data_IF_386616162047
#
_entry.id   IF_386616162047
#
_cell.length_a   1.000
_cell.length_b   1.000
_cell.length_c   1.000
_cell.angle_alpha   90.00
_cell.angle_beta   90.00
_cell.angle_gamma   90.00
#
_symmetry.space_group_name_H-M   'P 1'
#
loop_
_entity.id
_entity.type
_entity.pdbx_description
1 polymer ?
#
# COMPACT_ATOMS: atom_id res chain seq x y z
N UNK A 1 0.81 14.89 -14.04
CA UNK A 1 2.46 14.90 -13.74
C UNK A 1 2.72 13.15 -13.31
N UNK A 2 2.57 12.33 -14.52
CA UNK A 2 2.49 10.91 -14.08
C UNK A 2 3.26 10.62 -14.21
N UNK A 3 4.61 11.04 -14.86
CA UNK A 3 6.07 10.41 -15.89
C UNK A 3 7.07 9.68 -14.70
N UNK A 4 6.89 9.96 -13.36
CA UNK A 4 7.87 9.54 -12.66
C UNK A 4 7.56 8.38 -11.95
N UNK A 5 6.50 7.53 -12.08
CA UNK A 5 5.53 6.39 -11.33
C UNK A 5 6.56 4.83 -12.29
N UNK A 6 7.02 4.78 -13.59
CA UNK A 6 7.61 4.18 -14.05
C UNK A 6 8.76 3.42 -14.23
N UNK A 7 9.79 4.73 -13.47
CA UNK A 7 11.25 4.25 -13.61
C UNK A 7 12.10 3.09 -12.46
N UNK A 8 11.13 3.30 -11.15
CA UNK A 8 11.79 2.63 -10.34
C UNK A 8 11.51 1.06 -9.79
N UNK A 9 10.22 0.90 -10.89
CA UNK A 9 10.11 -1.15 -10.71
C UNK A 9 10.95 -2.14 -11.30
N UNK A 10 11.59 -1.35 -11.62
CA UNK A 10 12.81 -2.11 -12.52
C UNK A 10 14.08 -2.58 -11.77
N UNK A 11 14.53 -1.69 -10.81
CA UNK A 11 15.58 -1.83 -10.03
C UNK A 11 15.64 -2.31 -9.10
N UNK A 12 14.45 -2.69 -8.27
CA UNK A 12 14.04 -3.72 -6.99
C UNK A 12 13.70 -5.41 -7.50
N UNK A 13 13.16 -5.37 -8.69
CA UNK A 13 12.81 -6.42 -9.17
C UNK A 13 13.69 -7.83 -9.25
N UNK A 14 15.25 -7.33 -9.50
CA UNK A 14 15.78 -8.15 -10.58
C UNK A 14 17.39 -8.73 -9.66
N UNK A 15 17.60 -9.41 -8.40
CA UNK A 15 18.14 -10.18 -7.71
C UNK A 15 18.84 -11.73 -7.92
N UNK A 16 18.75 -11.70 -9.02
CA UNK A 16 19.00 -13.42 -9.02
C UNK A 16 19.62 -13.35 -10.82
N UNK A 17 21.42 -13.18 -11.31
CA UNK A 17 21.70 -13.83 -11.96
C UNK A 17 21.69 -13.82 -13.64
N UNK A 18 21.85 -13.45 -14.82
CA UNK A 18 23.30 -13.20 -15.48
C UNK A 18 22.98 -12.56 -16.76
N UNK A 19 23.94 -12.17 -17.32
CA UNK A 19 24.55 -11.56 -18.08
C UNK A 19 24.92 -10.03 -18.61
N UNK A 20 26.04 -9.52 -18.25
CA UNK A 20 26.92 -8.68 -18.50
C UNK A 20 26.08 -7.61 -19.66
N UNK A 21 25.88 -6.13 -19.67
CA UNK A 21 25.80 -5.39 -20.21
C UNK A 21 25.29 -4.08 -18.99
N UNK A 22 25.97 -2.98 -19.57
CA UNK A 22 26.37 -1.53 -18.58
C UNK A 22 25.09 -1.04 -18.32
N UNK A 23 24.65 -1.66 -17.30
CA UNK A 23 23.36 -1.34 -16.39
C UNK A 23 24.23 -0.58 -15.16
N UNK A 24 25.16 -0.04 -15.04
CA UNK A 24 25.49 0.69 -14.09
C UNK A 24 25.50 2.47 -14.41
N UNK A 25 25.82 2.74 -15.80
CA UNK A 25 25.66 4.41 -15.89
C UNK A 25 24.60 4.65 -16.31
N UNK A 26 23.19 3.78 -16.50
CA UNK A 26 21.78 4.15 -16.15
C UNK A 26 21.42 4.20 -14.96
N UNK A 27 21.96 3.62 -13.78
CA UNK A 27 21.18 3.61 -12.90
C UNK A 27 21.74 5.10 -11.81
N UNK A 28 22.55 5.35 -12.37
CA UNK A 28 23.36 6.36 -11.55
C UNK A 28 22.69 7.77 -12.22
N UNK A 29 22.99 7.82 -13.55
CA UNK A 29 21.91 9.37 -14.20
C UNK A 29 20.70 9.68 -14.18
N UNK A 30 19.99 8.04 -13.10
CA UNK A 30 18.49 7.74 -13.15
C UNK A 30 18.48 8.06 -11.76
N UNK A 31 19.56 8.20 -11.01
CA UNK A 31 19.58 8.64 -9.40
C UNK A 31 20.08 9.92 -9.38
N UNK A 32 20.97 10.60 -9.72
CA UNK A 32 21.25 11.89 -9.67
C UNK A 32 20.22 13.24 -9.95
N UNK A 33 19.25 12.80 -11.16
CA UNK A 33 18.48 13.08 -11.74
C UNK A 33 17.53 13.14 -10.29
N UNK A 34 16.79 12.09 -10.25
CA UNK A 34 15.79 11.72 -8.93
C UNK A 34 16.37 12.77 -7.94
N UNK A 35 18.08 12.93 -7.26
CA UNK A 35 18.08 13.56 -6.49
C UNK A 35 18.25 14.95 -6.26
N UNK A 36 18.14 15.68 -7.75
CA UNK A 36 18.09 17.02 -8.02
C UNK A 36 15.97 17.23 -8.15
N UNK A 37 15.63 16.52 -8.45
CA UNK A 37 14.55 16.59 -8.39
C UNK A 37 13.60 16.45 -7.09
N UNK A 38 14.17 15.83 -6.08
CA UNK A 38 13.39 15.56 -4.37
C UNK A 38 14.38 16.11 -3.53
N UNK A 39 13.66 16.25 -2.50
CA UNK A 39 14.44 16.89 -1.00
C UNK A 39 14.58 15.20 -0.58
N UNK A 40 15.30 15.64 0.16
CA UNK A 40 15.47 13.91 1.31
C UNK A 40 14.52 13.26 1.83
N UNK A 41 13.46 14.14 2.07
CA UNK A 41 12.32 14.19 2.99
C UNK A 41 11.76 13.40 1.73
N UNK A 42 11.66 13.66 1.05
CA UNK A 42 10.58 12.60 -0.06
C UNK A 42 11.02 11.86 -0.19
N UNK A 43 12.39 11.63 -0.71
CA UNK A 43 12.92 10.18 -0.78
C UNK A 43 12.92 9.47 -0.01
N UNK A 44 13.20 9.59 1.37
CA UNK A 44 13.16 8.84 2.69
C UNK A 44 11.62 8.52 2.22
N UNK A 45 10.83 9.38 2.48
CA UNK A 45 9.03 8.86 2.64
C UNK A 45 9.07 7.76 1.21
N UNK A 46 9.34 7.94 -0.02
CA UNK A 46 9.05 7.41 -1.01
C UNK A 46 9.75 5.73 -0.49
N UNK A 47 10.61 5.56 -0.01
CA UNK A 47 11.56 4.64 0.18
C UNK A 47 10.76 3.98 1.18
N UNK A 48 10.44 4.08 2.52
CA UNK A 48 9.75 3.76 3.19
C UNK A 48 8.52 3.24 3.39
N UNK A 49 7.76 4.16 2.44
CA UNK A 49 6.41 3.36 1.56
C UNK A 49 6.25 2.35 0.79
N UNK A 50 7.58 1.97 0.23
CA UNK A 50 7.29 1.12 -0.48
C UNK A 50 8.26 -0.38 -0.08
N UNK A 51 8.36 -0.19 1.44
CA UNK A 51 9.46 -1.40 2.23
C UNK A 51 8.49 -2.40 2.69
N UNK A 52 8.55 -3.49 2.32
CA UNK A 52 7.98 -5.26 2.40
C UNK A 52 8.13 -5.77 3.83
N UNK A 53 9.46 -5.48 4.31
CA UNK A 53 10.01 -5.29 5.84
C UNK A 53 9.97 -3.79 6.74
N UNK A 54 10.28 -4.16 8.11
CA UNK A 54 10.77 -2.84 8.83
C UNK A 54 12.61 -2.39 8.00
N UNK A 55 12.64 -1.40 8.34
CA UNK A 55 13.90 -1.27 7.50
C UNK A 55 14.67 -0.25 9.05
N UNK A 56 15.79 -0.04 9.02
CA UNK A 56 16.67 0.39 9.93
C UNK A 56 17.18 1.74 9.15
N UNK A 57 17.39 3.27 9.72
CA UNK A 57 17.52 4.25 9.22
C UNK A 57 18.61 4.14 7.89
N UNK A 58 20.00 3.40 8.27
CA UNK A 58 21.09 3.22 7.64
C UNK A 58 20.55 2.52 5.82
N UNK A 59 19.64 1.28 6.10
CA UNK A 59 18.58 1.08 5.04
C UNK A 59 17.98 2.09 4.26
N UNK A 60 17.66 2.84 5.03
CA UNK A 60 16.64 3.94 4.16
C UNK A 60 17.32 4.61 3.69
N UNK A 61 18.65 5.34 4.13
CA UNK A 61 19.66 6.11 3.96
C UNK A 61 19.91 6.11 2.15
N UNK A 62 20.56 4.68 2.60
CA UNK A 62 20.93 4.43 1.00
C UNK A 62 20.20 3.66 0.12
N UNK A 63 18.83 3.55 0.17
CA UNK A 63 18.05 3.51 -0.75
C UNK A 63 17.64 5.08 -0.86
N UNK A 64 17.47 6.41 0.03
CA UNK A 64 17.19 7.68 -0.29
C UNK A 64 18.55 8.39 -0.51
N UNK A 65 19.22 7.92 -0.62
CA UNK A 65 20.29 8.55 -1.54
C UNK A 65 20.84 9.89 -0.37
N UNK A 66 21.19 9.53 0.89
CA UNK A 66 20.75 10.35 1.95
C UNK A 66 22.34 9.82 3.14
N UNK A 67 22.26 10.88 3.98
CA UNK A 67 23.37 10.43 4.95
C UNK A 67 22.00 9.68 6.08
N UNK A 68 22.48 8.58 6.88
CA UNK A 68 21.87 7.94 7.92
C UNK A 68 21.46 8.82 8.89
N UNK A 69 22.28 10.27 9.23
CA UNK A 69 21.79 10.88 10.52
C UNK A 69 20.50 11.99 9.45
N UNK A 70 20.40 11.98 8.14
CA UNK A 70 19.23 12.96 7.53
C UNK A 70 18.07 11.91 7.73
N UNK A 71 18.33 10.87 7.23
CA UNK A 71 17.24 9.62 7.08
C UNK A 71 16.44 9.64 8.60
N UNK A 72 17.42 9.56 9.17
CA UNK A 72 16.97 9.63 11.30
C UNK A 72 16.46 10.49 11.38
N UNK A 73 16.52 11.42 11.16
CA UNK A 73 15.81 13.19 11.40
C UNK A 73 14.47 12.72 11.14
N UNK A 74 14.17 12.63 9.60
CA UNK A 74 13.18 12.26 9.13
C UNK A 74 11.86 11.08 9.60
N UNK A 75 12.79 10.06 9.58
CA UNK A 75 11.81 8.87 9.56
C UNK A 75 11.10 9.29 11.04
N UNK A 76 12.10 9.78 12.23
CA UNK A 76 11.29 10.22 13.60
C UNK A 76 10.22 11.09 13.34
N UNK A 77 10.41 12.43 12.12
CA UNK A 77 9.33 13.41 11.50
C UNK A 77 7.99 12.23 11.34
N UNK A 78 8.21 11.29 9.91
CA UNK A 78 7.29 10.86 9.43
C UNK A 78 6.66 10.05 10.74
N UNK A 79 7.28 9.29 12.00
CA UNK A 79 6.57 8.51 12.85
C UNK A 79 5.88 9.73 13.73
N UNK A 80 6.54 10.77 13.82
CA UNK A 80 5.35 11.37 14.31
C UNK A 80 4.33 12.34 13.97
N UNK A 81 4.10 12.20 12.83
CA UNK A 81 3.06 12.38 11.98
C UNK A 81 2.18 10.92 11.52
N UNK A 82 2.64 9.91 12.48
CA UNK A 82 1.89 8.96 11.90
C UNK A 82 2.04 8.07 10.49
N UNK A 83 2.93 8.40 9.77
CA UNK A 83 3.45 7.69 8.43
C UNK A 83 3.73 6.40 8.70
N UNK A 84 4.98 6.36 9.86
CA UNK A 84 5.41 5.69 10.24
C UNK A 84 5.35 5.10 11.23
N UNK A 85 5.42 3.37 11.69
CA UNK A 85 5.70 3.34 12.98
C UNK A 85 6.92 1.99 13.27
N UNK A 86 7.09 2.29 14.33
CA UNK A 86 8.56 1.92 14.90
C UNK A 86 8.63 0.78 15.36
N UNK A 87 9.84 -0.07 15.54
CA UNK A 87 9.72 -1.14 16.11
C UNK A 87 11.36 -1.69 16.65
N UNK A 88 11.50 -2.59 17.76
CA UNK A 88 12.63 -2.55 17.78
C UNK A 88 13.18 -3.56 17.09
N UNK A 89 14.43 -3.32 16.82
CA UNK A 89 15.31 -4.20 15.80
C UNK A 89 17.12 -5.04 16.50
N UNK A 90 17.67 -5.50 16.00
CA UNK A 90 18.93 -6.37 16.42
C UNK A 90 19.65 -5.37 16.91
N UNK A 91 20.56 -5.82 18.34
CA UNK A 91 21.54 -4.64 18.65
C UNK A 91 20.64 -3.35 19.45
N UNK A 92 19.35 -3.36 19.49
CA UNK A 92 18.83 -1.96 20.10
C UNK A 92 18.26 -0.75 19.09
N UNK A 93 18.87 -1.23 17.86
CA UNK A 93 18.72 -0.55 17.06
C UNK A 93 17.07 -0.50 16.83
N UNK A 94 16.55 0.90 16.40
CA UNK A 94 15.67 1.39 15.66
C UNK A 94 14.46 1.10 14.42
N UNK A 95 14.37 -0.13 13.84
CA UNK A 95 13.44 -0.28 12.32
C UNK A 95 11.62 0.52 12.68
N UNK A 96 11.86 0.86 11.45
CA UNK A 96 10.81 1.80 10.75
C UNK A 96 9.76 1.08 10.04
N UNK A 97 8.68 1.06 9.76
CA UNK A 97 7.61 0.73 9.30
C UNK A 97 6.59 1.28 8.50
N UNK A 98 6.00 1.41 7.21
CA UNK A 98 5.06 2.02 6.88
C UNK A 98 3.72 2.10 7.86
N UNK A 99 3.17 2.29 8.38
CA UNK A 99 1.79 2.73 9.13
C UNK A 99 1.14 1.97 8.35
N UNK A 100 0.12 0.84 9.38
CA UNK A 100 -1.29 0.30 8.20
C UNK A 100 -1.92 1.17 7.78
N UNK A 101 -2.23 2.44 9.32
CA UNK A 101 -3.24 3.25 9.02
C UNK A 101 -2.69 4.43 7.85
N UNK A 102 -1.49 5.45 8.11
CA UNK A 102 -0.84 5.73 6.68
C UNK A 102 -1.24 5.12 5.58
N UNK A 103 -1.22 3.72 5.02
CA UNK A 103 -1.30 3.60 4.05
C UNK A 103 -3.06 3.42 3.30
N UNK A 104 -3.92 3.21 4.55
CA UNK A 104 -5.16 3.13 4.18
C UNK A 104 -6.00 4.56 3.85
N UNK A 105 -5.10 5.09 4.25
CA UNK A 105 -5.64 6.69 4.54
C UNK A 105 -5.13 7.58 2.71
N UNK A 106 -3.86 7.16 2.67
CA UNK A 106 -3.57 7.46 1.72
C UNK A 106 -3.91 7.05 0.16
N UNK A 107 -4.39 5.74 0.31
CA UNK A 107 -4.67 4.49 -0.16
C UNK A 107 -6.17 5.25 -0.64
N UNK A 108 -7.13 5.55 0.45
CA UNK A 108 -8.38 5.93 0.05
C UNK A 108 -8.49 7.45 -0.18
N UNK A 109 -7.88 8.37 -0.14
CA UNK A 109 -7.63 9.30 -0.92
C UNK A 109 -7.22 9.66 -2.32
N UNK A 110 -6.23 8.57 -2.79
CA UNK A 110 -6.16 8.43 -4.01
C UNK A 110 -7.33 7.46 -4.92
N UNK A 111 -8.39 6.62 -4.22
CA UNK A 111 -9.35 6.64 -5.05
C UNK A 111 -10.39 7.41 -5.01
N UNK A 112 -10.62 8.19 -3.78
CA UNK A 112 -11.25 9.47 -3.85
C UNK A 112 -11.08 10.55 -5.00
N UNK A 113 -9.88 10.56 -5.45
CA UNK A 113 -9.40 11.75 -6.34
C UNK A 113 -9.63 11.01 -8.25
N UNK A 114 -9.68 10.15 -7.55
CA UNK A 114 -9.90 8.95 -9.39
C UNK A 114 -11.71 8.78 -9.78
N UNK A 115 -12.09 8.68 -8.64
CA UNK A 115 -13.49 7.91 -8.62
C UNK A 115 -14.99 8.65 -7.46
N UNK A 116 -15.52 8.56 -8.04
CA UNK A 116 -16.97 9.52 -7.44
C UNK A 116 -17.38 8.29 -6.07
N UNK A 117 -18.20 8.48 -4.94
CA UNK A 117 -18.59 8.63 -4.37
C UNK A 117 -19.46 6.77 -4.18
N UNK A 118 -20.47 7.67 -5.45
CA UNK A 118 -21.78 6.47 -6.16
C UNK A 118 -20.82 5.52 -6.77
N UNK A 119 -20.12 5.85 -7.71
CA UNK A 119 -19.38 4.87 -8.64
C UNK A 119 -18.59 3.82 -8.06
N UNK A 120 -17.89 4.11 -6.82
CA UNK A 120 -17.20 4.10 -5.71
C UNK A 120 -18.22 2.96 -4.92
N UNK A 121 -19.27 2.79 -4.75
CA UNK A 121 -20.77 2.38 -3.86
C UNK A 121 -21.18 1.15 -5.01
N UNK A 122 -21.13 1.28 -6.12
CA UNK A 122 -21.52 0.34 -7.13
C UNK A 122 -20.17 -0.86 -7.67
N UNK A 123 -19.01 -0.69 -7.21
CA UNK A 123 -17.74 -1.58 -7.86
C UNK A 123 -17.56 -2.13 -6.35
N UNK A 124 -17.88 -1.38 -5.01
CA UNK A 124 -17.83 -1.97 -3.44
C UNK A 124 -19.21 -3.13 -3.86
N UNK A 125 -20.55 -3.42 -4.24
CA UNK A 125 -21.21 -4.54 -4.89
C UNK A 125 -20.69 -5.38 -5.22
N UNK A 126 -20.21 -5.10 -6.88
CA UNK A 126 -19.62 -5.70 -7.66
C UNK A 126 -18.46 -6.21 -7.10
N UNK A 127 -17.17 -6.09 -6.28
CA UNK A 127 -16.37 -7.07 -5.43
C UNK A 127 -16.89 -7.74 -4.51
N UNK A 128 -18.01 -7.75 -4.13
CA UNK A 128 -18.76 -8.20 -3.43
C UNK A 128 -19.34 -9.98 -3.48
N UNK A 129 -19.88 -9.34 -5.04
CA UNK A 129 -20.55 -10.45 -5.34
C UNK A 129 -19.51 -11.38 -6.03
N UNK A 130 -18.54 -11.29 -6.63
CA UNK A 130 -17.22 -12.02 -7.09
C UNK A 130 -16.60 -12.34 -5.82
N UNK A 131 -16.71 -12.08 -4.78
CA UNK A 131 -16.30 -12.43 -3.64
C UNK A 131 -17.22 -14.20 -3.12
N UNK A 132 -18.56 -13.54 -3.23
CA UNK A 132 -19.80 -14.64 -3.14
C UNK A 132 -19.56 -15.41 -4.20
N UNK A 133 -19.28 -15.70 -5.38
CA UNK A 133 -18.70 -16.38 -6.31
C UNK A 133 -17.28 -17.07 -5.83
N UNK A 134 -16.65 -16.81 -5.61
CA UNK A 134 -15.11 -18.06 -4.92
C UNK A 134 -15.78 -18.66 -3.42
N UNK A 135 -16.55 -17.95 -2.57
CA UNK A 135 -16.90 -18.95 -1.89
C UNK A 135 -17.94 -20.12 -2.12
N UNK A 136 -18.53 -19.71 -3.12
CA UNK A 136 -19.73 -20.78 -3.57
C UNK A 136 -18.94 -21.88 -4.30
N UNK A 137 -17.83 -21.55 -5.09
CA UNK A 137 -16.99 -22.28 -5.89
C UNK A 137 -16.24 -22.92 -5.01
N UNK A 138 -15.42 -22.23 -4.17
CA UNK A 138 -14.34 -23.24 -3.27
C UNK A 138 -15.10 -23.87 -1.96
N UNK A 139 -16.03 -23.57 -1.26
CA UNK A 139 -16.53 -23.92 -0.73
C UNK A 139 -16.13 -23.73 0.95
N UNK A 140 -15.17 -22.26 0.92
CA UNK A 140 -14.35 -21.61 1.80
C UNK A 140 -14.78 -20.25 2.06
N UNK A 141 -14.48 -19.64 3.10
CA UNK A 141 -14.27 -18.02 3.52
C UNK A 141 -13.57 -17.41 2.92
N UNK A 142 -11.93 -18.24 2.77
CA UNK A 142 -11.30 -17.26 2.81
C UNK A 142 -10.17 -18.03 1.81
N UNK A 143 -9.07 -17.71 0.76
CA UNK A 143 -8.31 -18.03 0.44
C UNK A 143 -6.86 -18.84 1.09
N UNK A 144 -6.68 -18.40 2.36
CA UNK A 144 -6.01 -19.24 3.52
C UNK A 144 -6.51 -20.37 4.03
N UNK A 145 -8.21 -20.38 4.21
CA UNK A 145 -8.72 -21.62 4.72
C UNK A 145 -8.94 -22.26 3.15
N UNK A 146 -8.86 -22.53 2.17
CA UNK A 146 -8.53 -23.22 0.91
C UNK A 146 -7.71 -23.57 0.53
N UNK A 147 -5.86 -23.04 1.75
CA UNK A 147 -4.89 -23.89 1.54
C UNK A 147 -4.78 -24.58 2.80
N UNK A 148 -5.45 -24.07 4.04
CA UNK A 148 -5.24 -25.37 5.26
C UNK A 148 -6.45 -26.61 5.05
N UNK A 149 -7.15 -26.26 4.31
CA UNK A 149 -8.36 -27.33 3.90
C UNK A 149 -7.59 -28.34 2.86
N UNK A 150 -6.89 -28.09 1.78
CA UNK A 150 -6.26 -28.80 1.49
C UNK A 150 -5.11 -29.38 1.69
N UNK A 151 -4.63 -28.14 2.81
CA UNK A 151 -3.28 -29.02 3.34
C UNK A 151 -3.49 -30.11 4.02
N UNK A 152 -4.66 -30.26 5.24
CA UNK A 152 -5.47 -31.47 5.49
C UNK A 152 -5.83 -32.21 4.76
N UNK A 153 -6.32 -32.39 3.61
CA UNK A 153 -7.00 -33.31 2.96
C UNK A 153 -5.66 -34.02 2.30
N UNK A 154 -4.54 -33.23 1.82
CA UNK A 154 -3.45 -34.20 1.30
C UNK A 154 -2.54 -34.84 2.03
N UNK A 155 -2.66 -34.86 3.44
CA UNK A 155 -2.22 -35.45 4.95
C UNK A 155 -3.08 -36.63 4.95
N UNK A 156 -4.68 -36.63 4.34
CA UNK A 156 -5.38 -37.81 4.67
C UNK A 156 -5.51 -38.94 3.93
N UNK A 157 -5.05 -39.12 3.10
CA UNK A 157 -5.20 -39.78 2.28
C UNK A 157 -6.11 -39.55 0.89
N UNK A 158 -6.98 -39.17 1.03
CA UNK A 158 -8.11 -38.50 0.08
C UNK A 158 -6.83 -38.13 -1.18
N UNK A 159 -7.71 -38.67 -2.46
CA UNK A 159 -7.00 -38.01 -3.58
C UNK A 159 -6.31 -36.47 -4.09
N UNK A 160 -5.45 -36.51 -4.80
CA UNK A 160 -4.80 -35.47 -4.91
C UNK A 160 -5.77 -34.24 -5.63
N UNK A 161 -6.10 -33.25 -4.51
CA UNK A 161 -6.69 -32.24 -4.48
C UNK A 161 -6.66 -31.26 -6.32
N UNK A 162 -7.27 -31.30 -7.16
CA UNK A 162 -7.05 -30.66 -7.97
C UNK A 162 -7.05 -29.13 -7.44
N UNK A 163 -5.34 -28.68 -7.48
CA UNK A 163 -5.29 -27.72 -7.30
C UNK A 163 -5.42 -26.38 -8.16
N UNK A 164 -6.19 -25.37 -7.67
CA UNK A 164 -6.85 -24.28 -8.29
C UNK A 164 -5.91 -23.32 -8.55
N UNK A 165 -6.01 -22.74 -9.72
CA UNK A 165 -4.66 -22.18 -10.42
C UNK A 165 -4.00 -20.64 -9.29
N UNK A 166 -2.84 -20.63 -9.13
CA UNK A 166 -2.12 -20.08 -8.07
C UNK A 166 -2.50 -18.57 -8.49
N UNK A 167 -3.00 -18.39 -9.23
CA UNK A 167 -3.47 -17.07 -10.13
C UNK A 167 -4.68 -16.84 -9.83
N UNK A 168 -5.76 -17.58 -9.85
CA UNK A 168 -7.11 -17.63 -8.76
C UNK A 168 -7.17 -17.32 -7.80
N UNK A 169 -5.88 -18.27 -6.72
CA UNK A 169 -5.61 -17.28 -5.28
C UNK A 169 -4.96 -15.94 -5.58
N UNK A 170 -4.41 -15.40 -5.96
CA UNK A 170 -3.87 -14.33 -5.84
C UNK A 170 -5.13 -13.34 -6.22
N UNK A 171 -5.83 -13.32 -7.32
CA UNK A 171 -6.92 -12.45 -7.65
C UNK A 171 -7.95 -12.75 -6.63
N UNK A 172 -8.18 -13.27 -5.94
CA UNK A 172 -9.18 -13.60 -4.64
C UNK A 172 -8.19 -12.99 -3.43
N UNK A 173 -6.98 -12.80 -2.89
CA UNK A 173 -6.62 -12.09 -2.15
C UNK A 173 -6.49 -10.63 -2.45
N UNK A 174 -6.23 -10.47 -3.67
CA UNK A 174 -6.48 -8.69 -4.10
C UNK A 174 -7.79 -8.58 -4.25
N UNK A 175 -8.62 -8.91 -4.78
CA UNK A 175 -10.40 -8.21 -4.39
C UNK A 175 -10.72 -8.18 -3.21
N UNK A 176 -9.84 -9.21 -2.24
CA UNK A 176 -10.47 -9.02 -0.97
C UNK A 176 -9.83 -7.69 -0.23
N UNK A 177 -8.69 -7.52 -0.48
CA UNK A 177 -7.46 -6.00 0.00
C UNK A 177 -8.51 -5.35 -1.13
N UNK A 178 -8.77 -5.24 -1.73
CA UNK A 178 -9.46 -3.67 -3.04
C UNK A 178 -10.58 -3.64 -2.29
N UNK A 179 -11.14 -4.50 -1.79
CA UNK A 179 -12.65 -4.14 -1.36
C UNK A 179 -12.70 -3.51 0.17
N UNK A 180 -11.75 -4.18 0.75
CA UNK A 180 -10.85 -2.98 1.89
C UNK A 180 -10.71 -1.86 1.72
N UNK A 181 -9.82 -1.31 0.59
CA UNK A 181 -9.72 0.09 0.75
C UNK A 181 -10.54 1.02 0.20
N UNK A 182 -11.33 -0.26 -0.72
CA UNK A 182 -12.48 0.54 -1.25
C UNK A 182 -14.08 0.75 -0.12
N UNK A 183 -13.80 0.36 1.14
CA UNK A 183 -14.47 0.36 1.99
C UNK A 183 -14.32 1.50 2.88
N UNK A 184 -13.05 1.57 2.96
CA UNK A 184 -12.31 2.71 3.58
C UNK A 184 -12.12 3.89 3.04
N UNK A 185 -12.13 4.20 1.65
CA UNK A 185 -12.75 5.54 0.54
C UNK A 185 -14.03 5.64 1.02
N UNK A 186 -15.00 4.55 0.95
CA UNK A 186 -16.10 5.44 0.93
C UNK A 186 -16.61 5.68 2.62
N UNK A 187 -16.30 5.65 3.36
CA UNK A 187 -16.42 5.74 4.87
C UNK A 187 -15.53 6.85 5.19
N UNK A 188 -14.69 7.10 4.22
CA UNK A 188 -14.03 8.53 4.78
C UNK A 188 -14.49 9.95 3.60
N UNK A 189 -15.18 8.97 2.65
CA UNK A 189 -15.73 10.32 1.65
C UNK A 189 -17.40 10.47 2.23
N UNK A 190 -17.46 9.98 3.00
CA UNK A 190 -19.04 9.76 3.87
C UNK A 190 -18.57 10.77 4.90
N UNK A 191 -17.81 10.50 5.62
CA UNK A 191 -17.50 11.44 7.26
C UNK A 191 -16.94 12.88 6.26
N UNK A 192 -16.50 13.03 5.26
CA UNK A 192 -16.37 14.64 4.27
C UNK A 192 -17.32 14.94 4.14
N UNK A 193 -18.37 14.47 3.36
CA UNK A 193 -19.49 14.65 3.04
C UNK A 193 -20.37 15.49 4.39
N UNK A 194 -20.00 14.86 5.30
CA UNK A 194 -21.30 14.70 6.82
C UNK A 194 -20.39 16.31 7.19
N UNK A 195 -18.65 16.75 7.53
CA UNK A 195 -17.94 17.59 7.80
C UNK A 195 -18.34 18.91 7.03
N UNK A 196 -18.66 19.13 6.10
CA UNK A 196 -18.75 19.51 4.65
C UNK A 196 -20.02 20.55 5.17
N UNK A 197 -21.58 19.87 4.81
CA UNK A 197 -22.36 19.95 5.35
C UNK A 197 -22.75 21.06 6.32
N UNK A 198 -22.50 20.37 7.63
CA UNK A 198 -22.10 21.16 8.65
C UNK A 198 -21.72 22.78 8.91
N UNK A 199 -20.89 22.57 7.76
CA UNK A 199 -19.78 24.06 7.44
C UNK A 199 -20.97 24.60 6.66
N UNK A 200 -21.24 24.33 5.99
CA UNK A 200 -21.97 24.76 4.99
C UNK A 200 -23.77 25.45 5.47
N UNK A 201 -24.24 24.92 6.50
CA UNK A 201 -25.19 25.30 7.39
C UNK A 201 -24.98 25.80 8.58
N UNK A 202 -23.84 26.49 8.94
CA UNK A 202 -23.46 27.44 9.88
C UNK A 202 -23.18 29.11 8.91
N UNK A 203 -22.76 29.04 7.95
CA UNK A 203 -22.14 29.71 7.17
C UNK A 203 -23.72 30.48 6.76
N UNK A 204 -24.35 29.55 6.27
CA UNK A 204 -26.24 30.40 5.77
C UNK A 204 -26.43 30.84 7.72
N UNK A 205 -26.47 30.20 8.49
CA UNK A 205 -27.46 31.04 9.77
C UNK A 205 -26.28 32.35 10.09
N UNK A 206 -25.58 32.91 10.16
CA UNK A 206 -24.56 33.99 10.15
C UNK A 206 -25.02 35.09 9.16
N UNK A 207 -25.45 35.17 7.82
CA UNK A 207 -26.08 35.58 7.02
C UNK A 207 -27.46 36.13 7.42
N UNK A 208 -28.34 35.47 8.27
CA UNK A 208 -29.82 35.35 8.07
C UNK A 208 -29.80 36.65 9.58
N UNK A 209 -28.48 36.84 10.33
CA UNK A 209 -28.95 37.74 11.26
C UNK A 209 -28.25 39.24 11.19
N UNK A 210 -28.31 39.51 9.80
CA UNK A 210 -27.92 40.89 9.45
C UNK A 210 -28.82 41.99 8.85
#
# INVERSE_FOLDING_TARGET
MTKIYTSLATLYRYGRSRATGDVRGDNEAVGEEWEAETTPYERVRRVVARAYSPLSADEVADGARTSPKTARKHLEALAREGFVTTEPADHGATAYRRSSESLVVEQAADILDSVSTDDLAERVREMRDRLADYRTTFGVESPEELTVDRTNRALGADSSPETPDPETIREWKTLRRNLAFANAALSIGHAESFVETDRSDADSRDDISA
#
